data_IF_198667056212
#
_entry.id   IF_198667056212
#
_cell.length_a   1.000
_cell.length_b   1.000
_cell.length_c   1.000
_cell.angle_alpha   90.00
_cell.angle_beta   90.00
_cell.angle_gamma   90.00
#
_symmetry.space_group_name_H-M   'P 1'
#
loop_
_entity.id
_entity.type
_entity.pdbx_description
1 polymer ?
#
# COMPACT_ATOMS: atom_id res chain seq x y z
N UNK A 1 11.05 -4.54 -9.11
CA UNK A 1 9.19 -4.80 -9.03
C UNK A 1 8.88 -3.49 -10.28
N UNK A 2 8.95 -2.33 -9.88
CA UNK A 2 7.87 -1.46 -10.52
C UNK A 2 8.77 -1.36 -12.28
N UNK A 3 9.97 -1.59 -12.35
CA UNK A 3 10.62 -1.29 -13.35
C UNK A 3 9.90 -2.71 -14.35
N UNK A 4 9.95 -3.97 -13.45
CA UNK A 4 9.26 -5.16 -14.31
C UNK A 4 8.18 -4.75 -15.18
N UNK A 5 7.31 -4.44 -14.27
CA UNK A 5 5.65 -4.24 -14.77
C UNK A 5 5.86 -3.08 -15.99
N UNK A 6 6.67 -1.72 -16.43
CA UNK A 6 6.49 -0.99 -17.23
C UNK A 6 7.45 -1.82 -18.44
N UNK A 7 8.22 -2.91 -17.80
CA UNK A 7 9.13 -3.88 -18.56
C UNK A 7 8.05 -4.19 -19.50
N UNK A 8 6.95 -5.09 -18.96
CA UNK A 8 6.27 -5.79 -19.66
C UNK A 8 5.06 -5.42 -20.17
N UNK A 9 4.31 -4.12 -19.91
CA UNK A 9 3.31 -3.27 -20.31
C UNK A 9 4.03 -2.81 -21.22
N UNK A 10 5.78 -2.46 -21.99
CA UNK A 10 5.80 -2.05 -23.23
C UNK A 10 6.02 -3.15 -24.11
N UNK A 11 6.53 -4.17 -23.52
CA UNK A 11 6.80 -5.40 -24.36
C UNK A 11 5.58 -6.23 -24.98
N UNK A 12 4.52 -6.07 -23.68
CA UNK A 12 3.38 -7.45 -24.07
C UNK A 12 2.41 -6.85 -23.37
N UNK A 13 1.55 -5.54 -23.52
CA UNK A 13 0.65 -4.64 -23.17
C UNK A 13 -0.71 -5.12 -22.78
N UNK A 14 -0.76 -6.12 -23.63
CA UNK A 14 -2.52 -7.08 -23.63
C UNK A 14 -2.55 -8.13 -23.38
N UNK A 15 -1.28 -8.74 -22.97
CA UNK A 15 -1.06 -9.40 -21.56
C UNK A 15 -1.89 -9.35 -20.54
N UNK A 16 -2.02 -10.25 -20.18
CA UNK A 16 -3.34 -10.70 -18.36
C UNK A 16 -1.68 -10.52 -17.42
N UNK A 17 -1.63 -8.92 -16.32
CA UNK A 17 -1.41 -9.55 -15.22
C UNK A 17 -1.44 -9.71 -14.36
N UNK A 18 -2.77 -9.82 -14.17
CA UNK A 18 -3.97 -10.18 -12.78
C UNK A 18 -5.30 -10.70 -13.18
N UNK A 19 -5.31 -11.96 -12.94
CA UNK A 19 -6.43 -12.68 -12.52
C UNK A 19 -7.00 -13.04 -11.97
N UNK A 20 -8.23 -12.18 -11.69
CA UNK A 20 -8.86 -12.26 -9.41
C UNK A 20 -10.30 -12.12 -9.82
N UNK A 21 -10.95 -12.16 -8.60
CA UNK A 21 -12.96 -12.19 -8.61
C UNK A 21 -12.87 -10.86 -9.31
N UNK A 22 -12.45 -9.59 -9.00
CA UNK A 22 -12.84 -8.41 -9.76
C UNK A 22 -12.46 -8.70 -11.11
N UNK A 23 -11.49 -9.11 -11.41
CA UNK A 23 -11.51 -9.00 -13.19
C UNK A 23 -9.78 -9.54 -13.49
N UNK A 24 -9.86 -8.99 -15.32
CA UNK A 24 -7.97 -9.47 -15.60
C UNK A 24 -7.82 -8.16 -15.79
N UNK A 25 -6.90 -7.85 -16.04
CA UNK A 25 -5.77 -6.73 -15.73
C UNK A 25 -4.50 -6.56 -16.87
N UNK A 26 -4.10 -5.90 -17.94
CA UNK A 26 -3.69 -6.59 -18.36
C UNK A 26 -2.47 -5.98 -17.93
N UNK A 27 -0.81 -6.17 -18.28
CA UNK A 27 0.23 -4.92 -17.81
C UNK A 27 0.37 -3.79 -17.96
N UNK A 28 -0.52 -2.95 -19.36
CA UNK A 28 -0.96 -1.48 -19.68
C UNK A 28 -1.13 -1.15 -18.82
N UNK A 29 -2.76 -1.62 -18.12
CA UNK A 29 -3.53 -1.11 -17.61
C UNK A 29 -3.03 -1.24 -16.05
N UNK A 30 -1.79 -2.32 -15.61
CA UNK A 30 -2.00 -2.09 -14.15
C UNK A 30 -0.45 -1.50 -14.31
N UNK A 31 0.27 -1.18 -15.46
CA UNK A 31 1.44 0.09 -15.55
C UNK A 31 0.80 1.47 -15.19
N UNK A 32 -0.42 1.08 -15.72
CA UNK A 32 -1.01 2.82 -15.48
C UNK A 32 -1.61 2.99 -14.17
N UNK A 33 -2.12 2.56 -13.83
CA UNK A 33 -2.86 2.25 -12.71
C UNK A 33 -1.76 2.56 -11.00
N UNK A 34 -0.37 1.49 -11.38
CA UNK A 34 0.82 1.90 -10.73
C UNK A 34 1.22 3.21 -10.47
N UNK A 35 1.48 3.71 -11.68
CA UNK A 35 1.71 5.08 -12.06
C UNK A 35 0.99 6.62 -11.24
N UNK A 36 -0.78 6.24 -11.77
CA UNK A 36 -1.37 7.36 -10.78
C UNK A 36 -1.35 7.06 -9.50
N UNK A 37 -1.17 5.51 -8.80
CA UNK A 37 -1.38 5.43 -7.00
C UNK A 37 0.24 5.95 -6.87
N UNK A 38 1.25 5.94 -7.03
CA UNK A 38 2.62 6.05 -6.62
C UNK A 38 2.47 7.78 -6.76
N UNK A 39 1.64 8.43 -8.44
CA UNK A 39 2.21 9.73 -8.20
C UNK A 39 1.17 10.41 -7.62
N UNK A 40 -0.20 9.76 -6.73
CA UNK A 40 -0.94 10.41 -6.10
C UNK A 40 -0.48 9.99 -4.43
N UNK A 41 0.35 8.93 -4.17
CA UNK A 41 0.97 8.60 -2.79
C UNK A 41 2.51 10.35 -2.77
N UNK A 42 3.46 10.67 -3.95
CA UNK A 42 3.89 11.61 -3.60
C UNK A 42 3.26 13.11 -3.66
N UNK A 43 2.47 13.26 -4.34
CA UNK A 43 1.34 14.31 -4.51
C UNK A 43 0.63 14.42 -3.32
N UNK A 44 0.34 13.52 -2.40
CA UNK A 44 0.00 13.86 -1.08
C UNK A 44 0.79 14.26 0.29
N UNK A 45 2.50 14.29 -0.46
CA UNK A 45 3.18 14.94 0.68
C UNK A 45 3.93 13.55 1.07
N UNK A 46 3.70 12.49 0.82
CA UNK A 46 4.25 11.07 1.41
C UNK A 46 5.87 10.80 0.91
N UNK A 47 6.70 10.73 1.52
CA UNK A 47 8.42 11.24 0.97
C UNK A 47 9.05 9.26 1.08
N UNK A 48 10.04 9.32 0.19
CA UNK A 48 11.09 8.32 -0.02
C UNK A 48 11.15 7.70 1.77
N UNK A 49 11.16 5.99 1.47
CA UNK A 49 10.72 5.61 2.84
C UNK A 49 9.88 5.53 3.42
N UNK A 50 8.82 6.14 3.56
CA UNK A 50 7.46 5.81 4.41
C UNK A 50 6.91 4.96 4.18
N UNK A 51 6.05 4.57 4.97
CA UNK A 51 5.35 3.05 5.25
C UNK A 51 3.99 3.19 5.06
N UNK A 52 3.67 2.64 3.91
CA UNK A 52 1.84 2.81 3.76
C UNK A 52 1.46 1.22 4.38
N UNK A 53 0.73 1.63 5.37
CA UNK A 53 0.14 -0.17 5.92
C UNK A 53 -1.22 0.00 5.32
N UNK A 54 -1.28 -1.47 5.06
CA UNK A 54 -2.09 -2.38 4.13
C UNK A 54 -3.28 -3.45 5.57
N UNK A 55 -4.40 -3.05 5.72
CA UNK A 55 -5.35 -3.69 6.50
C UNK A 55 -6.24 -4.18 5.46
N UNK A 56 -6.13 -5.81 5.06
CA UNK A 56 -7.20 -6.30 3.78
C UNK A 56 -6.73 -7.34 3.30
N UNK A 57 -7.05 -8.13 2.52
CA UNK A 57 -6.47 -9.38 2.50
C UNK A 57 -5.69 -8.95 0.87
N UNK A 58 -5.46 -10.08 0.30
CA UNK A 58 -4.93 -10.27 -0.75
C UNK A 58 -5.64 -10.31 -1.93
N UNK A 59 -4.74 -9.43 -3.00
CA UNK A 59 -5.91 -9.53 -4.18
C UNK A 59 -5.05 -8.03 -5.25
N UNK A 60 -6.17 -7.92 -6.23
CA UNK A 60 -5.11 -7.76 -7.27
C UNK A 60 -4.55 -6.23 -6.89
N UNK A 61 -5.99 -5.68 -6.27
CA UNK A 61 -5.75 -4.24 -5.86
C UNK A 61 -4.19 -4.17 -4.65
N UNK A 62 -4.56 -4.75 -4.24
CA UNK A 62 -3.07 -5.37 -2.90
C UNK A 62 -1.86 -5.10 -3.94
N UNK A 63 -1.52 -5.81 -4.41
CA UNK A 63 -0.33 -6.07 -5.28
C UNK A 63 -0.18 -4.42 -6.40
N UNK A 64 -1.23 -4.24 -6.55
CA UNK A 64 -0.95 -2.93 -7.25
C UNK A 64 -0.43 -2.08 -6.78
N UNK A 65 -1.21 -1.82 -5.39
CA UNK A 65 -0.86 -0.82 -4.41
C UNK A 65 0.88 -0.89 -3.49
N UNK A 66 1.21 -2.56 -3.60
CA UNK A 66 2.41 -2.85 -3.55
C UNK A 66 3.35 -2.35 -4.47
N UNK A 67 3.24 -2.34 -5.90
CA UNK A 67 3.76 -2.24 -7.14
C UNK A 67 4.01 -0.56 -6.99
N UNK A 68 2.97 0.28 -6.22
CA UNK A 68 3.03 1.95 -6.60
C UNK A 68 3.99 2.34 -5.25
N UNK A 69 3.50 1.78 -3.89
CA UNK A 69 4.49 2.03 -2.94
C UNK A 69 5.92 1.78 -3.35
N UNK A 70 6.36 0.90 -4.12
CA UNK A 70 8.07 0.25 -4.54
C UNK A 70 8.23 1.54 -5.46
N UNK A 71 7.16 1.80 -6.59
CA UNK A 71 7.81 3.21 -7.31
C UNK A 71 7.80 4.34 -7.03
N UNK A 72 6.78 4.56 -5.98
CA UNK A 72 7.33 5.69 -4.99
C UNK A 72 8.21 5.93 -4.23
N UNK A 73 9.08 4.92 -3.86
CA UNK A 73 10.65 4.85 -3.44
C UNK A 73 9.65 4.34 -2.03
N UNK A 74 8.29 4.45 -1.49
CA UNK A 74 7.79 3.84 0.00
C UNK A 74 7.67 2.64 0.23
N UNK A 75 7.63 2.19 1.42
CA UNK A 75 7.71 0.51 1.43
C UNK A 75 6.43 0.45 2.57
N UNK A 76 5.78 -0.78 1.46
CA UNK A 76 4.46 -1.21 2.44
C UNK A 76 4.30 -2.15 3.66
N UNK A 77 3.41 -1.94 4.21
CA UNK A 77 3.31 -2.73 5.56
C UNK A 77 2.23 -3.42 5.59
N UNK A 78 1.78 -4.87 4.91
CA UNK A 78 0.72 -5.33 5.11
C UNK A 78 1.14 -5.69 6.02
N UNK A 79 -0.98 -5.35 7.30
CA UNK A 79 -1.18 -5.87 8.34
C UNK A 79 -2.16 -7.09 8.67
N UNK A 80 -2.04 -8.05 9.30
CA UNK A 80 -3.19 -9.18 9.22
C UNK A 80 -3.82 -9.12 9.49
N UNK A 81 -5.11 -9.02 8.20
CA UNK A 81 -6.26 -8.52 8.88
C UNK A 81 -7.48 -9.61 9.71
N UNK A 82 -6.78 -10.19 10.62
CA UNK A 82 -7.21 -11.06 11.76
C UNK A 82 -7.21 -10.61 13.07
N UNK A 83 -5.94 -9.38 12.92
CA UNK A 83 -5.75 -8.47 13.95
C UNK A 83 -7.11 -7.99 14.77
N UNK A 84 -6.42 -7.25 16.32
CA UNK A 84 -7.90 -6.58 16.66
C UNK A 84 -7.04 -4.93 16.41
N UNK A 85 -7.61 -4.10 16.98
CA UNK A 85 -7.60 -2.96 16.87
C UNK A 85 -6.12 -2.50 17.41
N UNK A 86 -5.98 -2.73 19.00
CA UNK A 86 -4.80 -2.59 19.14
C UNK A 86 -3.31 -3.32 18.88
N UNK A 87 -3.79 -4.51 18.05
CA UNK A 87 -2.48 -5.08 17.97
C UNK A 87 -2.11 -4.21 16.28
N UNK A 88 -3.54 -4.03 15.38
CA UNK A 88 -3.35 -3.17 14.64
C UNK A 88 -2.18 -1.41 14.78
N UNK A 89 -2.70 -1.34 16.16
CA UNK A 89 -2.66 0.19 16.41
C UNK A 89 -1.04 -0.22 16.79
N UNK A 90 -0.33 -1.05 17.22
CA UNK A 90 0.77 -1.21 17.37
C UNK A 90 1.78 -1.47 16.05
N UNK A 91 1.18 -1.62 14.95
CA UNK A 91 2.06 -1.80 13.89
C UNK A 91 2.07 -0.57 13.38
N UNK A 92 0.91 -0.03 12.92
CA UNK A 92 1.26 1.58 12.74
C UNK A 92 1.76 2.25 13.63
N UNK A 93 2.04 2.39 15.19
CA UNK A 93 3.09 2.95 15.96
C UNK A 93 3.96 2.49 15.34
N UNK A 94 4.66 1.35 15.54
CA UNK A 94 5.96 0.52 14.89
C UNK A 94 6.60 0.84 13.56
N UNK A 95 5.59 1.18 12.57
CA UNK A 95 5.89 1.52 11.09
C UNK A 95 6.08 3.10 10.88
N UNK A 96 5.56 3.83 11.72
CA UNK A 96 5.18 5.42 11.93
C UNK A 96 4.75 5.77 10.39
N UNK A 97 3.65 4.58 10.28
CA UNK A 97 2.87 4.80 8.72
C UNK A 97 1.86 5.79 8.58
N UNK A 98 2.32 6.86 8.01
CA UNK A 98 1.57 8.61 8.23
C UNK A 98 -0.04 8.48 7.03
N UNK A 99 -0.11 6.98 6.25
CA UNK A 99 -1.00 6.47 5.73
C UNK A 99 -1.42 4.59 5.92
N UNK A 100 -3.18 4.97 6.32
CA UNK A 100 -3.31 3.52 6.34
C UNK A 100 -4.28 3.25 4.98
N UNK A 101 -4.30 2.07 4.81
CA UNK A 101 -5.30 1.93 3.61
C UNK A 101 -6.24 0.63 3.80
N UNK A 102 -7.42 0.52 4.29
CA UNK A 102 -8.08 -0.53 4.67
C UNK A 102 -9.17 -1.24 3.44
N UNK A 103 -9.79 -2.46 3.81
CA UNK A 103 -10.70 -2.72 2.99
C UNK A 103 -12.07 -2.58 3.51
N UNK A 104 -13.29 -2.29 3.24
CA UNK A 104 -14.37 -1.93 4.05
C UNK A 104 -14.99 -3.21 5.59
N UNK A 105 -14.86 -4.06 5.32
CA UNK A 105 -14.86 -4.91 6.49
C UNK A 105 -13.77 -4.65 7.17
N UNK A 106 -12.84 -4.14 7.31
CA UNK A 106 -11.69 -3.65 8.47
C UNK A 106 -11.67 -2.29 8.86
N UNK A 107 -12.92 -1.20 8.21
CA UNK A 107 -12.71 0.26 8.63
C UNK A 107 -12.97 0.90 9.86
N UNK A 108 -13.99 -0.34 10.80
CA UNK A 108 -14.10 0.12 12.56
C UNK A 108 -12.84 -0.49 13.09
N UNK A 109 -12.04 -1.19 12.73
CA UNK A 109 -10.60 -1.89 13.14
C UNK A 109 -9.81 -0.99 13.26
N UNK A 110 -9.33 -0.10 12.12
CA UNK A 110 -9.27 1.06 11.19
C UNK A 110 -8.95 1.89 12.35
N UNK A 111 -9.86 2.65 12.05
CA UNK A 111 -10.29 3.72 12.81
C UNK A 111 -10.28 3.98 14.24
N UNK A 112 -10.44 2.62 15.21
CA UNK A 112 -10.03 2.59 16.41
C UNK A 112 -8.59 2.21 16.97
N UNK A 113 -8.00 1.39 15.52
CA UNK A 113 -6.46 1.34 15.86
C UNK A 113 -5.69 3.18 15.44
N UNK A 114 -6.15 3.52 14.56
CA UNK A 114 -5.52 5.43 14.52
C UNK A 114 -6.11 6.17 15.98
N UNK A 115 -6.74 5.63 16.43
CA UNK A 115 -6.24 6.79 18.04
C UNK A 115 -5.76 6.31 18.44
N UNK A 116 -4.88 5.36 18.80
CA UNK A 116 -3.51 5.10 19.49
C UNK A 116 -2.14 5.38 18.72
N UNK A 117 -2.48 5.95 16.92
CA UNK A 117 -1.59 5.50 16.31
C UNK A 117 -0.95 7.29 15.44
N UNK A 118 0.10 8.30 16.35
CA UNK A 118 0.13 9.63 15.98
C UNK A 118 0.16 9.90 15.14
N UNK A 119 0.94 9.42 14.43
CA UNK A 119 1.68 9.30 13.23
C UNK A 119 1.19 8.97 11.92
N UNK A 120 0.02 7.98 11.90
CA UNK A 120 -1.26 7.69 11.12
C UNK A 120 -2.11 9.29 10.69
N UNK A 121 -1.98 9.71 9.50
CA UNK A 121 -2.58 10.92 9.18
C UNK A 121 -4.17 11.22 8.34
N UNK A 122 -3.84 9.85 7.69
CA UNK A 122 -4.67 9.72 6.85
C UNK A 122 -4.89 8.25 6.89
N UNK A 123 -6.23 7.42 6.53
CA UNK A 123 -6.96 6.77 6.61
C UNK A 123 -7.64 6.70 5.51
N UNK A 124 -7.29 5.65 4.35
CA UNK A 124 -8.46 5.88 2.98
C UNK A 124 -8.79 4.08 2.83
N UNK A 125 -10.44 3.97 2.14
CA UNK A 125 -11.07 2.85 2.28
C UNK A 125 -10.74 2.29 0.72
N UNK A 126 -11.13 1.26 0.43
CA UNK A 126 -11.18 0.71 -1.37
C UNK A 126 -12.60 1.01 -1.61
N UNK A 127 -13.55 0.72 -1.31
CA UNK A 127 -14.55 1.02 -2.00
C UNK A 127 -15.74 2.31 -0.88
N UNK A 128 -16.43 2.50 -1.66
CA UNK A 128 -17.15 3.70 -1.49
C UNK A 128 -18.46 3.12 -0.23
N UNK A 129 -18.92 3.64 0.92
CA UNK A 129 -19.84 2.77 1.82
C UNK A 129 -19.42 2.66 3.06
N UNK A 130 -18.35 3.36 3.31
CA UNK A 130 -18.07 3.46 4.71
C UNK A 130 -17.85 5.39 5.17
N UNK A 131 -17.51 5.71 6.09
CA UNK A 131 -17.39 6.73 7.07
C UNK A 131 -15.86 7.43 6.49
N UNK A 132 -15.26 6.76 5.87
CA UNK A 132 -13.82 6.57 5.73
C UNK A 132 -13.66 7.45 4.16
N UNK A 133 -12.53 8.20 3.96
CA UNK A 133 -12.29 8.87 2.19
C UNK A 133 -11.98 7.31 1.51
N UNK A 134 -12.58 7.35 0.50
CA UNK A 134 -12.30 6.78 -0.44
C UNK A 134 -10.91 6.84 -1.27
N UNK A 135 -10.32 5.58 -1.81
CA UNK A 135 -8.80 5.56 -2.61
C UNK A 135 -9.36 5.94 -3.61
N UNK A 136 -9.99 5.81 -4.54
CA UNK A 136 -9.58 6.21 -5.79
C UNK A 136 -10.60 7.41 -5.78
N UNK A 137 -11.04 7.98 -5.07
CA UNK A 137 -11.60 9.32 -5.00
C UNK A 137 -10.00 10.51 -4.80
N UNK A 138 -9.63 9.76 -3.98
CA UNK A 138 -8.46 10.47 -2.91
C UNK A 138 -7.34 10.14 -4.65
N UNK A 139 -7.15 9.56 -4.77
CA UNK A 139 -6.40 9.30 -6.38
C UNK A 139 -6.83 9.96 -7.52
N UNK A 140 -7.90 10.62 -7.63
CA UNK A 140 -8.68 10.83 -8.38
C UNK A 140 -8.33 12.73 -8.46
N UNK A 141 -8.07 13.20 -7.04
CA UNK A 141 -8.47 14.58 -6.55
C UNK A 141 -7.02 15.07 -6.10
N UNK A 142 -5.85 14.30 -5.80
CA UNK A 142 -5.10 14.50 -5.81
C UNK A 142 -3.72 15.04 -7.25
N UNK A 143 -3.11 15.86 -6.52
CA UNK A 143 -2.17 16.59 -7.67
C UNK A 143 -1.13 15.37 -7.90
N UNK A 144 -0.94 14.58 -8.90
CA UNK A 144 0.15 14.20 -8.99
C UNK A 144 1.52 14.88 -8.51
N UNK A 145 2.33 13.89 -7.91
CA UNK A 145 3.29 14.17 -7.73
C UNK A 145 4.67 13.48 -8.20
N UNK A 146 5.98 13.73 -8.02
CA UNK A 146 7.14 13.71 -9.06
C UNK A 146 7.44 11.92 -8.65
N UNK A 147 7.93 11.62 -9.30
CA UNK A 147 8.43 9.87 -9.07
C UNK A 147 9.58 10.02 -8.46
N UNK A 148 10.61 9.51 -7.89
CA UNK A 148 12.32 9.14 -7.81
C UNK A 148 12.20 8.37 -8.19
N UNK A 149 13.77 8.21 -8.70
CA UNK A 149 14.68 6.68 -9.57
C UNK A 149 14.53 6.06 -7.91
N UNK A 150 13.80 4.40 -8.46
CA UNK A 150 14.04 3.75 -7.21
C UNK A 150 15.55 2.81 -7.44
N UNK A 151 15.73 2.73 -5.86
CA UNK A 151 17.26 2.11 -5.81
C UNK A 151 16.97 0.79 -5.20
N UNK A 152 17.61 -0.43 -5.99
CA UNK A 152 16.50 -2.00 -5.49
C UNK A 152 17.93 -2.07 -3.84
N UNK A 153 18.50 -1.43 -3.75
CA UNK A 153 18.67 -1.70 -2.25
C UNK A 153 17.60 -0.74 -1.10
N UNK A 154 16.39 -0.46 -1.46
CA UNK A 154 15.90 -0.05 -0.37
C UNK A 154 14.78 -1.03 -0.54
N UNK A 155 14.24 -0.55 1.03
CA UNK A 155 13.13 -1.44 1.18
C UNK A 155 11.91 -1.40 0.36
N UNK A 156 11.24 -2.06 0.55
CA UNK A 156 10.03 -2.10 -0.73
C UNK A 156 9.03 -2.83 0.23
N UNK A 157 8.88 -3.60 1.23
CA UNK A 157 7.82 -4.50 1.83
C UNK A 157 8.57 -4.17 3.44
N UNK A 158 7.94 -4.15 4.31
CA UNK A 158 7.51 -4.67 5.64
C UNK A 158 6.80 -5.66 6.21
N UNK A 159 6.87 -6.90 6.56
CA UNK A 159 6.57 -7.94 7.04
C UNK A 159 6.92 -8.12 8.66
N UNK A 160 5.84 -8.45 9.83
CA UNK A 160 5.57 -8.30 11.16
C UNK A 160 4.88 -9.78 11.08
N UNK A 161 6.07 -10.61 11.90
CA UNK A 161 6.60 -11.57 12.13
C UNK A 161 5.98 -12.16 13.78
N UNK A 162 5.30 -12.85 14.07
CA UNK A 162 5.06 -13.64 14.99
C UNK A 162 6.55 -13.95 15.82
N UNK A 163 7.37 -12.84 16.87
CA UNK A 163 8.26 -12.76 18.02
C UNK A 163 8.23 -13.88 18.93
N UNK A 164 8.73 -14.97 18.84
CA UNK A 164 9.32 -15.83 20.46
C UNK A 164 8.84 -15.10 21.61
N UNK A 165 9.53 -13.71 21.47
CA UNK A 165 9.60 -13.67 23.16
C UNK A 165 9.25 -11.98 23.33
N UNK A 166 7.75 -11.75 22.44
CA UNK A 166 6.51 -10.81 23.04
C UNK A 166 5.88 -10.30 21.41
N UNK A 167 5.78 -8.60 21.30
CA UNK A 167 5.56 -8.23 20.62
C UNK A 167 6.52 -8.29 19.21
N UNK A 168 5.57 -8.53 18.26
CA UNK A 168 5.82 -8.33 16.34
C UNK A 168 6.94 -8.14 16.51
N UNK A 169 7.96 -8.10 15.43
CA UNK A 169 9.29 -7.52 14.57
C UNK A 169 8.71 -7.68 13.23
N UNK A 170 9.02 -6.31 12.61
CA UNK A 170 8.83 -5.88 11.37
C UNK A 170 10.50 -6.40 10.63
N UNK A 171 10.45 -7.16 9.77
CA UNK A 171 11.34 -7.31 8.98
C UNK A 171 11.55 -6.38 7.47
N UNK A 172 12.27 -5.63 7.56
CA UNK A 172 11.98 -5.13 5.69
C UNK A 172 12.90 -5.73 4.80
N UNK A 173 12.31 -6.24 3.21
CA UNK A 173 12.89 -6.31 2.41
C UNK A 173 12.91 -5.60 1.27
N UNK A 174 14.09 -6.07 0.59
CA UNK A 174 14.83 -5.13 -0.60
C UNK A 174 14.08 -5.87 -1.51
N UNK A 175 14.38 -5.06 -3.24
CA UNK A 175 14.07 -5.48 -4.18
C UNK A 175 15.38 -6.39 -5.05
N UNK A 176 16.43 -6.44 -4.41
CA UNK A 176 17.48 -7.04 -4.71
C UNK A 176 17.69 -8.61 -3.92
#
# INVERSE_FOLDING_TARGET
MGSSIAHWAAETPENIAIDDPDGLVSYAELDKRVTEYAQAFSGAGLSRGDRICWLGKNSGLYFTLFAAATRAGMVIAPIGWRLAAPEVAYVLKDTRAPLLICEPEFAETAKKAVEEAPDTKTILCTKIGTDLPDLADFVASTTPGDLPECDPAEGVLQLYTSGTTGNPKGAVLTSN
#
